data_IF_586475980527
#
_entry.id   IF_586475980527
#
_cell.length_a   1.000
_cell.length_b   1.000
_cell.length_c   1.000
_cell.angle_alpha   90.00
_cell.angle_beta   90.00
_cell.angle_gamma   90.00
#
_symmetry.space_group_name_H-M   'P 1'
#
loop_
_entity.id
_entity.type
_entity.pdbx_description
1 polymer ?
#
# COMPACT_ATOMS: atom_id res chain seq x y z
N UNK A 1 -64.57 -3.94 -16.02
CA UNK A 1 -63.65 -4.94 -16.18
C UNK A 1 -62.24 -4.24 -16.70
N UNK A 2 -61.24 -3.92 -16.18
CA UNK A 2 -60.05 -4.56 -16.11
C UNK A 2 -59.17 -5.12 -17.13
N UNK A 3 -58.23 -3.88 -17.08
CA UNK A 3 -56.58 -4.04 -16.81
C UNK A 3 -55.60 -5.13 -17.32
N UNK A 4 -54.91 -4.56 -17.50
CA UNK A 4 -53.29 -5.05 -17.49
C UNK A 4 -53.01 -5.24 -19.29
N UNK A 5 -51.72 -5.23 -19.57
CA UNK A 5 -50.46 -4.13 -19.71
C UNK A 5 -49.39 -5.40 -18.82
N UNK A 6 -48.62 -6.35 -19.51
CA UNK A 6 -47.74 -7.36 -19.20
C UNK A 6 -46.59 -6.65 -19.94
N UNK A 7 -45.71 -5.78 -19.22
CA UNK A 7 -44.32 -5.11 -19.62
C UNK A 7 -43.67 -6.90 -18.70
N UNK A 8 -42.96 -7.18 -19.61
CA UNK A 8 -42.04 -8.06 -19.37
C UNK A 8 -40.72 -7.84 -19.92
N UNK A 9 -39.71 -6.87 -19.33
CA UNK A 9 -38.58 -6.75 -18.97
C UNK A 9 -37.49 -8.05 -19.28
N UNK A 10 -36.43 -8.55 -19.87
CA UNK A 10 -35.45 -9.79 -19.82
C UNK A 10 -34.41 -8.98 -19.81
N UNK A 11 -33.58 -8.64 -18.74
CA UNK A 11 -32.33 -8.06 -18.23
C UNK A 11 -31.23 -8.89 -18.73
N UNK A 12 -30.58 -8.77 -20.20
CA UNK A 12 -29.75 -9.83 -20.02
C UNK A 12 -28.33 -9.55 -19.79
N UNK A 13 -28.05 -10.20 -18.85
CA UNK A 13 -26.77 -10.35 -18.11
C UNK A 13 -25.53 -10.42 -19.05
N UNK A 14 -25.01 -9.93 -19.95
CA UNK A 14 -23.30 -10.81 -20.99
C UNK A 14 -22.78 -10.79 -19.38
N UNK A 15 -22.36 -11.96 -18.86
CA UNK A 15 -21.52 -12.44 -18.70
C UNK A 15 -19.79 -12.85 -19.05
N UNK A 16 -19.28 -12.01 -18.82
CA UNK A 16 -18.00 -12.32 -19.88
C UNK A 16 -17.24 -13.40 -19.17
N UNK A 17 -17.49 -14.00 -19.98
CA UNK A 17 -16.34 -15.84 -20.28
C UNK A 17 -14.90 -14.91 -20.51
N UNK A 18 -14.05 -14.74 -19.52
CA UNK A 18 -12.94 -14.75 -19.53
C UNK A 18 -12.09 -16.19 -20.04
N UNK A 19 -12.39 -16.55 -21.31
CA UNK A 19 -11.07 -17.57 -21.61
C UNK A 19 -10.00 -17.36 -21.35
N UNK A 20 -9.48 -18.66 -20.93
CA UNK A 20 -7.73 -18.75 -20.24
C UNK A 20 -7.12 -18.52 -22.32
N UNK A 21 -6.07 -17.67 -22.25
CA UNK A 21 -5.34 -17.52 -23.52
C UNK A 21 -4.72 -18.49 -24.11
N UNK A 22 -4.88 -18.48 -25.64
CA UNK A 22 -3.95 -19.65 -26.38
C UNK A 22 -2.76 -19.64 -26.49
N UNK A 23 -2.72 -20.99 -26.87
CA UNK A 23 -1.35 -21.53 -26.23
C UNK A 23 0.16 -20.71 -26.28
N UNK A 24 1.00 -21.00 -25.38
CA UNK A 24 2.23 -20.41 -24.85
C UNK A 24 3.24 -19.91 -26.25
N UNK A 25 3.34 -19.08 -26.28
CA UNK A 25 4.73 -18.34 -27.08
C UNK A 25 5.63 -18.82 -26.54
N UNK A 26 6.54 -20.13 -26.55
CA UNK A 26 8.10 -20.33 -25.95
C UNK A 26 8.98 -19.91 -26.56
N UNK A 27 8.99 -19.06 -27.18
CA UNK A 27 10.17 -17.93 -27.55
C UNK A 27 10.94 -17.08 -26.75
N UNK A 28 9.92 -16.76 -25.48
CA UNK A 28 10.50 -16.06 -23.94
C UNK A 28 11.63 -17.21 -23.28
N UNK A 29 11.61 -18.28 -23.64
CA UNK A 29 12.46 -19.38 -22.91
C UNK A 29 14.11 -19.25 -22.57
N UNK A 30 14.42 -18.20 -23.57
CA UNK A 30 15.77 -18.02 -24.16
C UNK A 30 16.23 -16.48 -23.81
N UNK A 31 16.50 -16.13 -22.00
CA UNK A 31 17.56 -15.01 -21.40
C UNK A 31 17.16 -15.38 -20.11
N UNK A 32 17.13 -16.31 -19.42
CA UNK A 32 16.88 -16.65 -17.96
C UNK A 32 18.62 -16.24 -17.46
N UNK A 33 18.83 -15.20 -17.56
CA UNK A 33 20.39 -14.36 -16.90
C UNK A 33 20.47 -14.64 -15.55
N UNK A 34 21.08 -15.14 -14.72
CA UNK A 34 21.42 -16.13 -13.10
C UNK A 34 20.95 -14.26 -12.16
N UNK A 35 20.11 -15.15 -11.84
CA UNK A 35 19.71 -14.27 -10.15
C UNK A 35 18.83 -15.41 -9.12
N UNK A 36 19.05 -16.38 -8.63
CA UNK A 36 18.62 -17.31 -8.07
C UNK A 36 17.65 -18.38 -9.00
N UNK A 37 19.09 -19.44 -8.66
CA UNK A 37 18.79 -21.11 -9.71
C UNK A 37 17.42 -21.42 -9.58
N UNK A 38 16.81 -21.16 -9.34
CA UNK A 38 15.21 -21.74 -9.24
C UNK A 38 14.27 -21.59 -10.57
N UNK A 39 14.19 -22.28 -11.29
CA UNK A 39 13.06 -22.49 -12.48
C UNK A 39 11.53 -22.11 -11.93
N UNK A 40 11.51 -21.04 -12.94
CA UNK A 40 10.27 -19.94 -12.58
C UNK A 40 9.53 -20.96 -12.94
N UNK A 41 7.90 -21.57 -12.11
CA UNK A 41 6.65 -21.85 -12.20
C UNK A 41 6.06 -20.94 -13.45
N UNK A 42 5.40 -22.40 -14.13
CA UNK A 42 4.56 -21.96 -14.90
C UNK A 42 3.22 -20.65 -14.38
N UNK A 43 3.25 -21.63 -13.24
CA UNK A 43 2.07 -20.05 -12.80
C UNK A 43 3.02 -18.82 -12.20
N UNK A 44 3.85 -18.95 -12.16
CA UNK A 44 4.80 -17.51 -11.38
C UNK A 44 4.47 -16.58 -13.26
N UNK A 45 5.03 -17.03 -13.99
CA UNK A 45 5.08 -16.73 -15.51
C UNK A 45 3.61 -15.86 -15.88
N UNK A 46 2.81 -16.60 -15.59
CA UNK A 46 0.96 -16.23 -15.40
C UNK A 46 0.47 -14.90 -15.25
N UNK A 47 1.14 -15.09 -13.75
CA UNK A 47 1.03 -14.12 -13.02
C UNK A 47 1.61 -12.67 -13.16
N UNK A 48 2.69 -13.07 -13.65
CA UNK A 48 3.77 -11.74 -13.81
C UNK A 48 3.21 -10.85 -15.31
N UNK A 49 2.54 -12.06 -16.29
CA UNK A 49 2.01 -11.36 -17.33
C UNK A 49 0.47 -10.84 -17.37
N UNK A 50 -0.34 -11.09 -16.36
CA UNK A 50 -1.62 -10.62 -15.87
C UNK A 50 -0.92 -8.85 -15.30
N UNK A 51 -0.28 -8.76 -14.96
CA UNK A 51 0.36 -7.29 -14.04
C UNK A 51 0.00 -6.18 -15.38
N UNK A 52 -0.71 -5.42 -14.87
CA UNK A 52 -1.15 -3.93 -15.40
C UNK A 52 -0.42 -2.67 -15.04
N UNK A 53 0.52 -2.49 -16.45
CA UNK A 53 1.27 -1.56 -16.48
C UNK A 53 1.12 -0.21 -16.44
N UNK A 54 -0.45 0.11 -16.56
CA UNK A 54 -1.09 1.14 -16.83
C UNK A 54 -0.81 1.62 -15.30
N UNK A 55 -1.28 3.30 -15.73
CA UNK A 55 -1.23 4.65 -14.56
C UNK A 55 -2.65 4.68 -13.79
N UNK A 56 -3.40 3.59 -14.20
CA UNK A 56 -4.24 2.99 -13.51
C UNK A 56 -4.27 2.38 -12.02
N UNK A 57 -3.00 1.98 -12.68
CA UNK A 57 -3.27 0.59 -11.06
C UNK A 57 -1.82 1.80 -10.23
N UNK A 58 -2.34 1.80 -8.88
CA UNK A 58 -2.27 2.35 -7.74
C UNK A 58 -0.88 1.87 -7.13
N UNK A 59 0.10 0.59 -7.53
CA UNK A 59 0.98 0.04 -7.44
C UNK A 59 2.19 0.85 -8.17
N UNK A 60 1.97 1.25 -9.70
CA UNK A 60 3.14 2.01 -10.36
C UNK A 60 3.00 3.05 -9.93
N UNK A 61 1.71 4.03 -10.02
CA UNK A 61 1.03 5.39 -9.72
C UNK A 61 0.06 5.44 -8.23
N UNK A 62 0.83 5.71 -7.02
CA UNK A 62 0.26 5.85 -6.03
C UNK A 62 -0.51 7.25 -5.95
N UNK A 63 -1.77 7.79 -5.66
CA UNK A 63 -1.74 8.83 -5.96
C UNK A 63 -2.25 9.12 -3.85
N UNK A 64 -1.96 10.46 -3.62
CA UNK A 64 -2.28 11.14 -2.19
C UNK A 64 -3.59 11.58 -2.61
N UNK A 65 -4.51 10.58 -1.59
CA UNK A 65 -6.06 10.95 -1.81
C UNK A 65 -6.66 10.93 0.04
N UNK A 66 -7.90 11.19 -0.15
CA UNK A 66 -8.75 11.85 1.44
C UNK A 66 -8.71 10.26 2.04
N UNK A 67 -8.03 8.91 1.79
CA UNK A 67 -8.12 7.61 2.50
C UNK A 67 -6.94 7.50 2.27
N UNK A 68 -5.74 8.29 1.99
CA UNK A 68 -4.26 7.90 2.27
C UNK A 68 -4.21 8.74 3.72
N UNK A 69 -3.56 7.33 4.74
CA UNK A 69 -2.46 8.56 6.20
C UNK A 69 -1.10 8.40 6.06
N UNK A 70 -0.73 9.38 5.87
CA UNK A 70 0.79 9.29 6.30
C UNK A 70 0.71 9.32 7.56
N UNK A 71 1.90 8.51 7.94
CA UNK A 71 2.82 8.49 9.53
C UNK A 71 3.83 8.73 9.62
N UNK A 72 3.82 9.58 11.47
CA UNK A 72 5.18 9.61 11.19
C UNK A 72 6.03 8.56 12.19
N UNK A 73 7.61 8.28 11.35
CA UNK A 73 7.91 6.75 11.93
C UNK A 73 9.27 7.77 12.09
N UNK A 74 9.75 7.19 12.86
CA UNK A 74 11.28 7.53 13.43
C UNK A 74 12.15 6.43 13.31
N UNK A 75 12.06 4.95 13.06
CA UNK A 75 12.28 3.83 12.33
C UNK A 75 11.27 2.56 12.06
N UNK A 76 11.86 2.50 10.93
CA UNK A 76 10.98 1.65 9.70
C UNK A 76 10.60 0.47 10.56
N UNK A 77 12.22 -0.65 10.74
CA UNK A 77 12.33 -1.64 11.19
C UNK A 77 11.93 -2.29 12.36
N UNK A 78 11.95 -0.90 13.60
CA UNK A 78 11.69 -1.09 14.78
C UNK A 78 9.71 -0.92 14.73
N UNK A 79 9.33 -0.51 13.86
CA UNK A 79 8.03 -0.18 13.37
C UNK A 79 7.06 -1.68 13.27
N UNK A 80 7.93 -2.50 12.01
CA UNK A 80 7.60 -3.52 11.56
C UNK A 80 8.06 -4.77 12.03
N UNK A 81 8.79 -5.22 13.02
CA UNK A 81 9.36 -5.97 13.71
C UNK A 81 7.91 -6.15 15.09
N UNK A 82 7.57 -4.68 15.67
CA UNK A 82 6.56 -4.50 16.32
C UNK A 82 5.27 -4.95 15.82
N UNK A 83 4.89 -4.78 14.84
CA UNK A 83 3.99 -4.38 13.74
C UNK A 83 3.78 -6.78 13.60
N UNK A 84 4.88 -6.95 13.44
CA UNK A 84 5.12 -8.72 13.27
C UNK A 84 5.00 -9.37 14.66
N UNK A 85 5.47 -8.92 15.54
CA UNK A 85 4.47 -9.36 17.31
C UNK A 85 3.31 -9.35 17.52
N UNK A 86 2.84 -8.54 16.61
CA UNK A 86 1.33 -8.29 16.82
C UNK A 86 1.19 -7.15 17.79
N UNK A 87 1.88 -6.51 17.86
CA UNK A 87 1.63 -5.06 18.62
C UNK A 87 0.25 -4.24 17.67
N UNK A 88 -0.66 -3.50 18.04
CA UNK A 88 -1.62 -2.77 17.86
C UNK A 88 -0.96 -1.65 18.09
N UNK A 89 -1.07 -1.09 17.15
CA UNK A 89 -0.68 0.58 17.13
C UNK A 89 -2.11 1.78 16.92
N UNK A 90 -2.28 2.49 18.06
CA UNK A 90 -3.23 3.67 17.91
C UNK A 90 -2.89 4.94 17.04
N UNK A 91 -3.48 5.26 16.17
CA UNK A 91 -3.27 6.42 14.88
C UNK A 91 -4.07 7.08 15.84
N UNK A 92 -3.15 8.80 15.55
CA UNK A 92 -3.25 10.34 16.38
C UNK A 92 -3.28 11.21 15.44
N UNK A 93 -3.45 12.05 15.41
CA UNK A 93 -3.25 13.21 14.58
C UNK A 93 -1.80 13.89 14.94
N UNK A 94 -2.08 15.01 14.29
CA UNK A 94 -0.50 15.94 14.31
C UNK A 94 -0.44 16.02 15.54
N UNK A 95 0.71 16.65 16.10
CA UNK A 95 1.05 16.76 17.63
C UNK A 95 0.94 18.06 18.03
N UNK A 96 -0.18 19.27 19.15
CA UNK A 96 -0.79 20.00 19.29
C UNK A 96 0.33 21.13 19.13
N UNK A 97 1.97 21.08 19.02
CA UNK A 97 3.00 21.95 18.69
C UNK A 97 2.81 22.38 17.32
N UNK A 98 2.47 21.54 16.28
CA UNK A 98 2.48 21.80 15.25
C UNK A 98 1.47 23.14 14.38
N UNK A 99 -0.11 22.19 15.53
CA UNK A 99 -1.06 22.87 14.90
C UNK A 99 -1.44 24.36 15.26
N UNK A 100 0.25 25.05 15.89
CA UNK A 100 -0.39 26.47 16.36
C UNK A 100 0.99 27.04 15.24
N UNK A 101 2.07 26.01 14.72
CA UNK A 101 3.23 26.78 13.85
C UNK A 101 2.49 26.73 12.45
N UNK A 102 1.85 25.91 12.01
CA UNK A 102 1.56 26.17 10.36
C UNK A 102 0.82 27.12 9.71
N UNK A 103 0.42 28.37 11.30
CA UNK A 103 0.11 29.83 10.66
C UNK A 103 1.39 31.03 10.65
N UNK A 104 2.08 30.66 10.51
CA UNK A 104 3.58 31.46 10.67
C UNK A 104 4.86 30.76 10.83
N UNK A 105 5.23 30.41 9.72
CA UNK A 105 6.62 30.07 9.07
C UNK A 105 7.15 29.86 7.94
N UNK A 106 7.28 30.34 6.36
CA UNK A 106 7.55 30.67 5.24
C UNK A 106 9.67 30.28 5.69
N UNK A 107 9.73 29.41 5.41
CA UNK A 107 11.15 28.71 4.75
C UNK A 107 12.01 28.83 5.35
N UNK A 108 12.57 28.32 6.88
CA UNK A 108 13.61 28.61 7.23
C UNK A 108 14.11 27.27 8.43
N UNK A 109 12.63 26.40 8.53
CA UNK A 109 12.56 25.12 9.55
C UNK A 109 13.25 24.02 9.15
N UNK A 110 13.49 23.31 8.25
CA UNK A 110 13.36 21.92 7.43
C UNK A 110 13.96 21.31 8.52
N UNK A 111 15.61 21.35 8.56
CA UNK A 111 16.33 20.57 9.70
C UNK A 111 15.81 20.15 10.70
N UNK A 112 15.54 21.33 11.75
CA UNK A 112 14.95 21.33 13.03
C UNK A 112 13.61 20.51 13.10
N UNK A 113 12.85 20.60 12.12
CA UNK A 113 11.46 20.33 12.48
C UNK A 113 11.87 18.73 12.12
N UNK A 114 12.66 17.92 11.33
CA UNK A 114 12.91 16.72 11.61
C UNK A 114 13.70 16.08 12.70
N UNK A 115 14.33 16.63 13.40
CA UNK A 115 14.88 16.39 14.43
C UNK A 115 13.54 15.62 15.70
N UNK A 116 12.87 16.84 15.62
CA UNK A 116 11.47 16.90 16.18
C UNK A 116 10.19 16.39 15.95
N UNK A 117 10.52 15.70 14.74
CA UNK A 117 9.37 14.69 14.31
C UNK A 117 9.74 13.31 14.72
N UNK A 118 11.12 12.95 14.50
CA UNK A 118 12.07 11.83 14.70
C UNK A 118 11.60 11.37 16.64
N UNK A 119 12.06 12.73 17.16
CA UNK A 119 11.73 12.36 18.53
C UNK A 119 10.27 12.31 18.95
N UNK A 120 9.68 12.70 18.43
CA UNK A 120 8.23 12.27 18.53
C UNK A 120 7.80 11.31 18.19
N UNK A 121 7.72 11.09 17.23
CA UNK A 121 7.80 9.51 16.52
C UNK A 121 8.06 8.43 17.30
N UNK A 122 9.67 8.58 18.11
CA UNK A 122 10.29 7.51 18.65
C UNK A 122 9.44 6.89 20.06
N UNK A 123 9.32 8.65 20.67
CA UNK A 123 8.25 8.46 21.90
C UNK A 123 6.85 8.24 21.94
N UNK A 124 6.24 7.94 20.82
CA UNK A 124 5.14 7.60 20.42
C UNK A 124 5.03 6.39 19.85
N UNK A 125 6.14 5.88 19.07
CA UNK A 125 6.00 4.45 19.24
C UNK A 125 6.02 3.35 20.21
N UNK A 126 6.96 4.21 21.32
CA UNK A 126 7.74 3.28 22.63
C UNK A 126 6.25 2.76 23.29
N UNK A 127 4.97 4.10 23.23
CA UNK A 127 3.73 4.39 23.70
C UNK A 127 2.61 3.24 23.16
N UNK A 128 2.93 2.68 21.95
CA UNK A 128 2.08 2.14 21.07
C UNK A 128 1.27 2.94 20.66
N UNK A 129 2.17 4.29 19.96
CA UNK A 129 0.89 5.06 18.99
C UNK A 129 1.16 5.88 18.04
N UNK A 130 0.88 6.23 17.01
CA UNK A 130 1.56 6.68 15.88
C UNK A 130 0.89 7.97 15.52
N UNK A 131 1.61 9.07 15.20
CA UNK A 131 1.32 9.97 14.79
C UNK A 131 1.00 10.38 13.33
N UNK A 132 0.21 11.34 12.75
CA UNK A 132 -0.34 11.76 11.43
C UNK A 132 0.36 13.17 11.23
N UNK A 133 0.15 13.62 9.92
CA UNK A 133 0.85 15.00 9.73
C UNK A 133 -0.80 15.89 9.53
N UNK A 134 -2.07 14.97 10.28
CA UNK A 134 -3.55 15.68 9.84
C UNK A 134 -4.16 16.22 10.90
N UNK A 135 -4.99 17.18 11.09
CA UNK A 135 -5.33 17.56 12.03
C UNK A 135 -6.21 16.84 12.77
N UNK A 136 -6.67 16.88 14.06
CA UNK A 136 -7.99 15.55 14.04
C UNK A 136 -9.27 15.58 13.22
N UNK A 137 -9.85 16.65 12.80
CA UNK A 137 -10.88 16.85 12.24
C UNK A 137 -10.64 16.02 10.60
N UNK A 138 -9.64 16.17 9.87
CA UNK A 138 -9.10 15.14 8.77
C UNK A 138 -8.75 14.40 9.09
N UNK A 139 -7.92 13.72 9.95
CA UNK A 139 -7.73 12.28 10.35
C UNK A 139 -9.18 11.88 10.86
N UNK A 140 -10.15 12.01 11.64
CA UNK A 140 -11.10 11.83 11.83
C UNK A 140 -12.16 10.82 10.16
N UNK A 141 -11.75 11.97 9.36
CA UNK A 141 -12.69 12.02 8.23
C UNK A 141 -12.18 10.71 7.32
N UNK A 142 -10.78 10.58 7.26
CA UNK A 142 -9.73 9.63 6.40
C UNK A 142 -9.87 8.44 7.08
N UNK A 143 -9.92 8.17 8.35
CA UNK A 143 -9.86 6.94 9.22
C UNK A 143 -10.92 6.29 8.90
N UNK A 144 -12.50 7.00 9.03
CA UNK A 144 -13.59 6.76 9.02
C UNK A 144 -13.82 6.48 7.82
N UNK A 145 -12.97 6.59 6.66
CA UNK A 145 -13.34 6.24 4.76
C UNK A 145 -12.45 5.03 4.74
N UNK A 146 -11.15 5.20 5.46
CA UNK A 146 -10.70 3.76 4.96
C UNK A 146 -11.59 2.87 6.12
N UNK A 147 -11.37 3.05 7.09
CA UNK A 147 -12.22 2.27 7.31
C UNK A 147 -13.63 1.32 6.86
N UNK A 148 -14.57 2.42 6.36
CA UNK A 148 -15.40 1.57 5.56
C UNK A 148 -15.08 0.96 4.28
N UNK A 149 -14.08 1.61 3.94
CA UNK A 149 -13.54 1.03 2.42
C UNK A 149 -12.81 -0.17 2.66
N UNK A 150 -12.51 -0.57 3.72
CA UNK A 150 -11.42 -1.71 4.21
C UNK A 150 -12.58 -2.93 4.42
N UNK A 151 -13.69 -2.40 5.23
CA UNK A 151 -14.97 -2.98 5.84
C UNK A 151 -15.63 -3.80 4.15
N UNK A 152 -15.78 -2.50 3.10
CA UNK A 152 -16.42 -3.18 1.84
C UNK A 152 -15.37 -3.67 1.16
N UNK A 153 -14.11 -3.72 0.92
CA UNK A 153 -13.48 -4.76 0.45
C UNK A 153 -13.69 -6.28 0.99
N UNK A 154 -13.34 -6.12 2.01
CA UNK A 154 -13.84 -7.51 2.88
C UNK A 154 -14.95 -8.18 2.21
N UNK A 155 -16.17 -7.56 2.32
CA UNK A 155 -17.66 -8.42 2.43
C UNK A 155 -17.81 -7.98 0.89
N UNK A 156 -17.20 -7.42 -0.21
CA UNK A 156 -17.55 -8.05 -1.92
C UNK A 156 -16.44 -8.92 -2.01
N UNK A 157 -15.54 -8.48 -1.84
CA UNK A 157 -14.21 -9.45 -2.94
C UNK A 157 -13.55 -10.45 -1.91
N UNK A 158 -13.97 -10.85 -0.62
CA UNK A 158 -13.81 -11.60 0.57
C UNK A 158 -12.27 -11.63 0.95
N UNK A 159 -11.52 -9.94 0.37
CA UNK A 159 -10.04 -9.71 0.84
C UNK A 159 -10.09 -8.22 1.30
N UNK A 160 -9.62 -8.00 2.25
CA UNK A 160 -8.86 -6.81 2.32
C UNK A 160 -7.93 -6.00 1.81
N UNK A 161 -8.56 -4.77 1.06
CA UNK A 161 -7.19 -4.11 -0.02
C UNK A 161 -6.45 -3.03 0.90
N UNK A 162 -6.69 -3.36 2.52
CA UNK A 162 -5.55 -1.85 3.17
C UNK A 162 -4.41 -2.99 3.27
N UNK A 163 -3.14 -2.02 3.22
CA UNK A 163 -1.78 -1.96 3.45
C UNK A 163 -0.76 -1.34 4.08
N UNK A 164 -0.80 -0.98 5.18
CA UNK A 164 0.54 0.02 5.02
C UNK A 164 1.79 -0.42 4.53
N UNK A 165 2.26 0.41 3.41
CA UNK A 165 3.13 1.05 2.53
C UNK A 165 4.58 1.05 3.41
N UNK A 166 5.41 0.80 3.53
CA UNK A 166 6.90 1.35 3.30
C UNK A 166 8.11 1.40 2.50
N UNK A 167 7.78 2.75 2.58
CA UNK A 167 8.76 3.35 1.48
C UNK A 167 7.94 3.95 0.37
N UNK A 168 8.06 4.54 -0.51
CA UNK A 168 7.97 5.16 -1.63
C UNK A 168 8.76 4.94 -2.79
N UNK A 169 8.63 4.11 -3.71
CA UNK A 169 9.78 4.97 -4.85
C UNK A 169 8.82 5.64 -5.73
N UNK A 170 10.02 6.92 -6.10
CA UNK A 170 9.72 7.83 -6.90
C UNK A 170 10.31 7.60 -8.48
N UNK A 171 9.33 7.32 -9.07
CA UNK A 171 10.14 7.72 -11.11
C UNK A 171 9.29 8.16 -11.51
N UNK A 172 9.81 8.24 -13.04
CA UNK A 172 9.33 9.10 -14.01
C UNK A 172 9.18 8.51 -15.07
N UNK A 173 8.06 8.30 -16.18
CA UNK A 173 7.64 7.57 -17.12
C UNK A 173 8.86 7.49 -18.44
N UNK A 174 9.90 9.05 -18.60
CA UNK A 174 10.84 9.40 -19.41
C UNK A 174 11.67 10.26 -18.92
N UNK A 175 12.81 10.06 -19.85
CA UNK A 175 13.62 11.04 -18.71
C UNK A 175 13.58 13.09 -19.38
N UNK A 176 12.41 12.86 -20.05
CA UNK A 176 11.73 14.37 -20.76
C UNK A 176 10.47 14.61 -19.45
N UNK A 177 9.88 13.52 -18.96
CA UNK A 177 8.87 13.71 -17.76
C UNK A 177 8.93 14.32 -16.59
N UNK A 178 8.05 15.64 -16.56
CA UNK A 178 8.90 16.40 -15.21
C UNK A 178 7.51 16.07 -14.36
N UNK A 179 6.83 15.18 -14.47
CA UNK A 179 5.63 14.65 -13.58
C UNK A 179 6.28 13.20 -13.08
N UNK A 180 6.46 13.42 -11.23
CA UNK A 180 6.92 12.72 -10.61
C UNK A 180 5.81 11.97 -10.36
N UNK A 181 6.40 10.22 -10.15
CA UNK A 181 4.97 9.11 -9.76
C UNK A 181 5.54 8.65 -8.65
N UNK A 182 5.06 7.64 -7.33
CA UNK A 182 5.36 7.44 -6.78
C UNK A 182 4.55 5.64 -6.54
N UNK A 183 5.57 4.86 -6.49
CA UNK A 183 5.30 3.33 -5.91
C UNK A 183 5.47 3.00 -5.00
N UNK A 184 4.82 2.48 -4.40
CA UNK A 184 4.62 1.78 -2.97
C UNK A 184 6.27 0.43 -3.15
N UNK A 185 7.09 0.51 -1.87
CA UNK A 185 8.00 -0.80 -1.94
C UNK A 185 7.27 -1.70 -1.41
N UNK A 186 7.11 -1.95 0.03
CA UNK A 186 7.14 -2.96 0.87
C UNK A 186 5.31 -2.73 1.31
N UNK A 187 4.72 -3.95 1.33
CA UNK A 187 3.12 -3.87 1.37
C UNK A 187 3.10 -4.54 2.59
N UNK A 188 2.82 -4.29 4.03
CA UNK A 188 2.32 -5.11 5.24
C UNK A 188 0.74 -5.01 5.34
N UNK A 189 -0.04 -6.34 5.29
CA UNK A 189 -1.50 -6.45 5.29
C UNK A 189 -1.76 -5.88 6.50
N UNK A 190 -2.68 -5.26 6.57
CA UNK A 190 -3.03 -4.85 8.20
C UNK A 190 -4.60 -4.33 7.77
N UNK A 191 -5.19 -4.60 9.12
CA UNK A 191 -6.60 -4.17 9.57
C UNK A 191 -6.82 -2.71 10.28
N UNK A 192 -7.71 -1.95 10.31
CA UNK A 192 -8.15 -0.52 11.16
C UNK A 192 -9.14 -1.13 11.95
N UNK A 193 -8.96 -0.80 12.90
CA UNK A 193 -10.03 -1.57 14.35
C UNK A 193 -10.90 0.07 14.96
N UNK A 194 -11.68 -0.17 14.69
CA UNK A 194 -12.24 1.36 15.71
C UNK A 194 -12.20 0.69 17.20
N UNK A 195 -11.59 1.29 18.26
CA UNK A 195 -11.72 1.24 19.07
C UNK A 195 -13.32 2.46 19.81
N UNK A 196 -13.61 1.40 20.80
CA UNK A 196 -15.01 1.56 20.94
C UNK A 196 -15.22 2.97 22.41
N UNK A 197 -14.06 2.39 23.28
CA UNK A 197 -13.69 3.51 24.72
C UNK A 197 -13.23 4.29 24.23
N UNK A 198 -12.09 4.83 23.55
CA UNK A 198 -11.14 5.74 23.52
C UNK A 198 -11.55 6.53 21.79
N UNK A 199 -12.92 6.36 21.34
CA UNK A 199 -13.23 6.92 20.38
C UNK A 199 -12.24 7.11 19.07
N UNK A 200 -11.31 6.35 18.76
CA UNK A 200 -9.96 6.44 18.00
C UNK A 200 -9.84 4.85 17.08
N UNK A 201 -9.35 5.10 16.63
CA UNK A 201 -9.02 3.91 15.33
C UNK A 201 -7.02 3.12 15.99
N UNK A 202 -7.26 2.22 15.49
CA UNK A 202 -5.83 1.19 15.90
C UNK A 202 -5.53 0.47 14.49
N UNK A 203 -4.18 0.34 14.02
CA UNK A 203 -4.08 -0.55 12.69
C UNK A 203 -3.29 -1.49 13.57
N UNK A 204 -3.62 -3.34 13.01
CA UNK A 204 -3.36 -3.99 13.24
C UNK A 204 -2.69 -5.56 12.17
N UNK A 205 -1.15 -5.96 12.49
CA UNK A 205 -1.39 -6.54 11.88
C UNK A 205 -2.29 -7.96 11.58
N UNK A 206 -2.50 -7.98 9.72
CA UNK A 206 -3.18 -9.35 9.64
C UNK A 206 -2.36 -10.71 9.84
N UNK A 207 -0.49 -10.45 10.02
CA UNK A 207 -0.46 -11.93 10.34
C UNK A 207 0.11 -12.61 8.78
N UNK A 208 -0.19 -11.82 7.81
CA UNK A 208 0.42 -12.19 6.50
C UNK A 208 1.46 -11.99 6.28
N UNK A 209 1.73 -12.51 5.17
CA UNK A 209 3.44 -12.30 4.47
C UNK A 209 3.26 -11.22 3.84
N UNK A 210 4.57 -9.95 4.52
CA UNK A 210 4.76 -8.84 3.67
C UNK A 210 4.76 -9.30 1.96
N UNK A 211 4.62 -7.87 1.43
CA UNK A 211 4.74 -8.60 -0.24
C UNK A 211 5.56 -7.26 -0.66
N UNK A 212 6.67 -7.20 -1.26
CA UNK A 212 6.89 -6.04 -2.50
C UNK A 212 6.68 -6.50 -3.30
N UNK A 213 6.05 -4.88 -4.09
CA UNK A 213 5.41 -4.42 -5.36
C UNK A 213 6.19 -5.30 -6.76
N UNK A 214 5.77 -6.43 -6.84
CA UNK A 214 5.86 -7.29 -8.03
C UNK A 214 5.56 -6.52 -8.91
N UNK A 215 4.69 -5.47 -9.16
CA UNK A 215 4.33 -4.99 -10.11
C UNK A 215 5.30 -3.77 -10.73
N UNK A 216 6.03 -2.76 -9.69
CA UNK A 216 7.21 -2.11 -10.00
C UNK A 216 8.36 -3.20 -10.21
N UNK A 217 8.75 -3.98 -9.86
CA UNK A 217 10.26 -4.62 -9.84
C UNK A 217 9.59 -5.27 -11.23
N UNK A 218 8.58 -5.64 -11.82
CA UNK A 218 8.16 -6.36 -13.10
C UNK A 218 8.48 -5.05 -13.87
N UNK A 219 7.99 -3.83 -13.86
CA UNK A 219 8.03 -2.62 -14.80
C UNK A 219 9.34 -2.42 -15.06
N UNK A 220 10.36 -2.45 -13.99
CA UNK A 220 11.15 -1.90 -13.54
C UNK A 220 12.36 -2.67 -14.73
N UNK A 221 11.57 -3.92 -14.79
CA UNK A 221 12.46 -4.98 -15.51
C UNK A 221 11.95 -4.79 -16.76
N UNK A 222 10.79 -4.83 -17.59
CA UNK A 222 10.53 -4.70 -18.71
C UNK A 222 10.84 -3.04 -19.54
N UNK A 223 10.39 -2.40 -18.75
CA UNK A 223 10.59 -1.02 -19.22
C UNK A 223 12.06 -0.34 -19.46
N UNK A 224 12.71 -0.61 -18.26
CA UNK A 224 13.74 0.01 -17.79
C UNK A 224 15.09 -1.10 -17.86
N UNK A 225 15.09 -2.44 -18.18
CA UNK A 225 15.89 -3.42 -18.11
C UNK A 225 16.70 -3.29 -16.80
N UNK A 226 16.19 -2.92 -15.66
CA UNK A 226 16.70 -3.28 -14.19
C UNK A 226 15.91 -4.33 -13.54
N UNK A 227 17.27 -5.59 -13.42
CA UNK A 227 16.94 -6.37 -12.76
C UNK A 227 17.10 -5.99 -11.16
N UNK A 228 16.12 -6.64 -10.08
CA UNK A 228 16.63 -6.29 -9.20
C UNK A 228 16.06 -8.10 -8.41
N UNK A 229 17.17 -8.41 -8.27
CA UNK A 229 17.18 -10.34 -7.44
C UNK A 229 17.09 -9.78 -5.85
N UNK A 230 16.56 -11.44 -4.99
CA UNK A 230 16.43 -11.38 -4.13
C UNK A 230 15.76 -11.16 -3.38
N UNK A 231 14.47 -9.62 -3.45
CA UNK A 231 13.25 -9.63 -3.00
C UNK A 231 11.78 -9.93 -3.27
N UNK A 232 11.79 -10.97 -3.97
CA UNK A 232 10.55 -12.26 -4.17
C UNK A 232 10.95 -13.61 -3.29
N UNK A 233 10.91 -14.20 -2.33
CA UNK A 233 10.26 -13.48 -0.79
C UNK A 233 11.06 -12.42 -0.81
N UNK A 234 10.75 -11.58 0.03
CA UNK A 234 11.63 -10.29 1.21
C UNK A 234 12.49 -11.13 2.01
N UNK A 235 13.38 -10.81 1.95
CA UNK A 235 14.07 -11.45 3.14
C UNK A 235 13.99 -10.91 4.43
N UNK A 236 13.79 -11.88 5.24
CA UNK A 236 13.41 -12.39 6.76
C UNK A 236 14.32 -12.23 7.78
N UNK A 237 14.15 -11.77 9.25
CA UNK A 237 15.03 -12.41 10.70
C UNK A 237 14.37 -12.85 11.41
N UNK A 238 14.68 -12.48 12.59
CA UNK A 238 13.91 -13.18 13.97
C UNK A 238 12.50 -12.59 14.20
N UNK A 239 12.41 -10.92 13.85
CA UNK A 239 11.09 -10.48 13.56
C UNK A 239 10.41 -9.81 12.85
N UNK A 240 10.75 -10.62 11.20
CA UNK A 240 9.82 -10.39 9.64
C UNK A 240 10.85 -9.90 8.87
N UNK A 241 10.54 -8.73 8.30
CA UNK A 241 11.53 -8.39 6.78
C UNK A 241 12.75 -7.79 7.72
N UNK A 242 13.80 -8.30 7.24
CA UNK A 242 14.81 -7.73 7.35
C UNK A 242 15.02 -6.15 6.85
N UNK A 243 15.39 -5.26 7.22
CA UNK A 243 14.62 -4.25 6.89
C UNK A 243 16.18 -3.00 7.45
N UNK A 244 17.30 -2.49 6.55
CA UNK A 244 18.22 -1.92 6.89
C UNK A 244 18.10 -0.80 7.76
#
# INVERSE_FOLDING_TARGET
QALTAENTESDGTRRIRMSAPSELDMSLYGKVAQGSNEPMTKQKIWERKLLDFSLRNSLLNFRINKSTVEIMVSDLSLLEDKLSDGTDFRILEAPSEWTVSMRDAKTFEIETDKDLVRNIAEQELKNKRIRTFMDAAELEESLKKLYRAAKVSMEENGSNTLFLSLGMLRWFESEMSEKARYAPLVLIPIDIVRNVRDKGYIIRSRQEDAQINVTMIEYLRQDHGIEINGLDPLPEDEHGIDLP
#
